data_IF_314992178616
#
_entry.id   IF_314992178616
#
_cell.length_a   1.000
_cell.length_b   1.000
_cell.length_c   1.000
_cell.angle_alpha   90.00
_cell.angle_beta   90.00
_cell.angle_gamma   90.00
#
_symmetry.space_group_name_H-M   'P 1'
#
loop_
_entity.id
_entity.type
_entity.pdbx_description
1 polymer ?
#
# COMPACT_ATOMS: atom_id res chain seq x y z
N UNK A 1 -24.16 2.07 9.02
CA UNK A 1 -22.74 1.73 8.37
C UNK A 1 -22.22 3.32 8.57
N UNK A 2 -20.68 2.97 8.91
CA UNK A 2 -19.93 3.97 9.00
C UNK A 2 -19.99 5.59 8.03
N UNK A 3 -19.93 6.56 8.70
CA UNK A 3 -19.72 7.84 7.75
C UNK A 3 -18.89 7.79 6.62
N UNK A 4 -19.25 7.33 5.74
CA UNK A 4 -18.13 7.89 4.61
C UNK A 4 -17.70 9.25 4.33
N UNK A 5 -16.41 9.78 4.08
CA UNK A 5 -16.47 10.90 3.91
C UNK A 5 -15.44 10.99 2.30
N UNK A 6 -15.59 12.25 1.51
CA UNK A 6 -14.79 12.49 0.55
C UNK A 6 -13.66 13.00 0.74
N UNK A 7 -12.42 12.76 -0.10
CA UNK A 7 -11.38 13.60 -0.37
C UNK A 7 -10.95 13.42 -1.75
N UNK A 8 -10.33 14.75 -1.97
CA UNK A 8 -9.71 15.26 -3.11
C UNK A 8 -8.11 14.96 -3.17
N UNK A 9 -7.53 14.00 -3.93
CA UNK A 9 -6.03 14.23 -3.84
C UNK A 9 -5.43 14.52 -4.92
N UNK A 10 -5.12 15.45 -5.22
CA UNK A 10 -3.71 15.74 -6.36
C UNK A 10 -2.54 14.95 -6.24
N UNK A 11 -2.33 14.50 -7.60
CA UNK A 11 -1.26 13.59 -7.67
C UNK A 11 -0.47 14.04 -8.88
N UNK A 12 0.94 13.98 -8.73
CA UNK A 12 2.11 14.00 -9.92
C UNK A 12 1.71 12.90 -11.05
N UNK A 13 1.99 13.58 -12.07
CA UNK A 13 1.98 12.61 -13.26
C UNK A 13 2.30 11.17 -13.15
N UNK A 14 3.59 11.00 -12.43
CA UNK A 14 4.25 9.64 -12.20
C UNK A 14 3.83 8.85 -11.29
N UNK A 15 2.72 9.47 -10.09
CA UNK A 15 1.87 8.95 -9.00
C UNK A 15 0.78 8.33 -9.55
N UNK A 16 -0.03 9.57 -10.69
CA UNK A 16 -1.23 8.72 -11.19
C UNK A 16 -0.63 7.57 -12.14
N UNK A 17 0.48 7.71 -13.10
CA UNK A 17 0.75 6.75 -13.98
C UNK A 17 0.91 5.39 -13.00
N UNK A 18 1.28 5.32 -12.43
CA UNK A 18 2.08 4.31 -11.40
C UNK A 18 0.35 3.97 -11.30
N UNK A 19 -0.61 4.64 -10.42
CA UNK A 19 -1.93 4.05 -9.58
C UNK A 19 -2.82 3.75 -10.89
N UNK A 20 -2.65 4.20 -12.58
CA UNK A 20 -3.59 3.67 -13.18
C UNK A 20 -2.84 2.38 -13.48
N UNK A 21 -1.57 2.29 -13.42
CA UNK A 21 -0.78 0.37 -13.93
C UNK A 21 -1.46 -0.64 -12.57
N UNK A 22 -1.31 -0.34 -11.49
CA UNK A 22 -2.07 -0.56 -10.12
C UNK A 22 -3.09 -1.13 -10.43
N UNK A 23 -4.36 -0.29 -11.05
CA UNK A 23 -5.63 -0.55 -10.88
C UNK A 23 -5.94 -1.57 -12.08
N UNK A 24 -5.07 -0.98 -13.60
CA UNK A 24 -4.99 -1.96 -14.71
C UNK A 24 -4.98 -3.86 -14.44
N UNK A 25 -4.16 -3.70 -13.82
CA UNK A 25 -3.09 -5.09 -13.25
C UNK A 25 -4.23 -5.59 -12.73
N UNK A 26 -4.60 -5.18 -11.23
CA UNK A 26 -5.57 -6.08 -10.52
C UNK A 26 -6.88 -6.19 -11.16
N UNK A 27 -7.52 -5.23 -12.39
CA UNK A 27 -9.01 -5.17 -13.01
C UNK A 27 -9.83 -4.17 -11.44
N UNK A 28 -8.88 -3.15 -11.04
CA UNK A 28 -9.55 -2.65 -9.62
C UNK A 28 -9.80 -1.26 -10.57
N UNK A 29 -10.52 -0.15 -9.81
CA UNK A 29 -10.55 1.21 -9.71
C UNK A 29 -9.59 1.56 -8.48
N UNK A 30 -9.25 3.17 -9.21
CA UNK A 30 -8.34 3.90 -8.63
C UNK A 30 -8.37 4.06 -7.48
N UNK A 31 -9.88 4.21 -6.75
CA UNK A 31 -10.32 4.32 -5.23
C UNK A 31 -10.51 3.01 -4.88
N UNK A 32 -10.36 1.87 -5.29
CA UNK A 32 -10.50 0.05 -4.69
C UNK A 32 -8.71 0.35 -4.52
N UNK A 33 -7.38 0.64 -5.28
CA UNK A 33 -6.61 0.46 -4.98
C UNK A 33 -6.20 1.85 -4.03
N UNK A 34 -6.72 3.02 -3.72
CA UNK A 34 -5.92 3.52 -2.87
C UNK A 34 -6.80 3.14 -1.41
N UNK A 35 -8.09 2.00 -1.07
CA UNK A 35 -8.54 2.34 -0.16
C UNK A 35 -7.73 0.79 0.11
N UNK A 36 -7.10 -0.11 -0.75
CA UNK A 36 -6.24 -1.34 -0.13
C UNK A 36 -5.15 -0.84 0.48
N UNK A 37 -4.18 0.53 -0.40
CA UNK A 37 -3.02 0.89 0.60
C UNK A 37 -3.50 1.33 1.52
N UNK A 38 -4.48 2.01 2.41
CA UNK A 38 -4.53 2.17 3.12
C UNK A 38 -4.56 1.38 4.40
N UNK A 39 -5.51 0.17 4.36
CA UNK A 39 -5.18 -0.75 5.05
C UNK A 39 -4.14 -1.87 4.95
N UNK A 40 -3.62 -1.92 4.17
CA UNK A 40 -2.48 -2.43 4.05
C UNK A 40 -1.65 -1.26 5.22
N UNK A 41 -1.01 -0.26 4.78
CA UNK A 41 -0.39 0.45 5.46
C UNK A 41 -0.87 0.77 6.71
N UNK A 42 -2.10 0.81 7.51
CA UNK A 42 -2.53 0.55 8.96
C UNK A 42 -2.35 -0.93 9.40
N UNK A 43 -1.96 -1.85 8.49
CA UNK A 43 -1.67 -3.13 9.33
C UNK A 43 -0.29 -3.19 9.90
N UNK A 44 0.58 -2.61 8.57
CA UNK A 44 1.85 -2.61 8.81
C UNK A 44 2.04 -1.93 9.66
N UNK A 45 1.51 -0.54 9.97
CA UNK A 45 1.53 0.09 11.18
C UNK A 45 1.78 -0.40 12.68
N UNK A 46 0.12 -0.82 11.98
CA UNK A 46 -0.25 -2.09 13.83
C UNK A 46 0.99 -3.02 14.14
N UNK A 47 1.57 -3.27 13.06
CA UNK A 47 2.66 -4.67 13.70
C UNK A 47 3.40 -3.63 14.13
N UNK A 48 4.51 -2.70 13.41
CA UNK A 48 5.58 -2.36 14.00
C UNK A 48 5.60 -1.40 14.87
N UNK A 49 4.08 -0.92 15.47
CA UNK A 49 4.23 -0.05 16.93
C UNK A 49 4.12 -1.12 18.14
N UNK A 50 4.01 -2.73 17.88
CA UNK A 50 3.97 -3.88 18.72
C UNK A 50 5.66 -4.41 18.73
N UNK A 51 6.25 -3.88 18.21
CA UNK A 51 8.11 -3.83 18.01
C UNK A 51 8.06 -5.06 16.99
N UNK A 52 7.45 -5.63 16.13
CA UNK A 52 7.59 -6.70 15.07
C UNK A 52 8.41 -6.21 14.01
N UNK A 53 9.48 -6.84 13.82
CA UNK A 53 9.92 -6.30 12.12
C UNK A 53 9.31 -7.20 11.20
N UNK A 54 9.25 -6.34 10.02
CA UNK A 54 8.79 -6.65 8.74
C UNK A 54 9.84 -7.21 7.56
N UNK A 55 9.75 -8.38 7.27
CA UNK A 55 10.96 -8.67 6.17
C UNK A 55 10.44 -9.34 4.96
N UNK A 56 10.67 -8.96 3.80
CA UNK A 56 10.10 -9.14 2.76
C UNK A 56 10.85 -10.43 2.52
N UNK A 57 10.39 -11.62 2.04
CA UNK A 57 11.13 -12.82 1.19
C UNK A 57 11.37 -13.15 -0.08
N UNK A 58 12.15 -12.68 -0.85
CA UNK A 58 12.36 -12.99 -2.06
C UNK A 58 13.03 -14.64 -2.17
N UNK A 59 12.17 -15.07 -2.40
CA UNK A 59 11.70 -16.92 -3.11
C UNK A 59 13.37 -17.17 -4.01
N UNK A 60 13.53 -16.44 -4.42
CA UNK A 60 14.66 -16.71 -5.95
C UNK A 60 16.31 -16.65 -4.99
N UNK A 61 16.00 -15.68 -3.86
CA UNK A 61 17.26 -15.13 -3.91
C UNK A 61 17.91 -15.41 -2.17
N UNK A 62 16.72 -15.85 -1.29
CA UNK A 62 16.89 -15.89 -0.18
C UNK A 62 17.48 -15.24 0.72
N UNK A 63 17.37 -13.50 0.18
CA UNK A 63 17.44 -12.27 1.25
C UNK A 63 16.66 -11.96 1.63
N UNK A 64 16.41 -12.07 3.24
CA UNK A 64 15.93 -11.44 3.96
C UNK A 64 15.89 -9.64 4.43
N UNK A 65 15.34 -8.77 3.67
CA UNK A 65 15.57 -7.24 3.84
C UNK A 65 14.60 -6.99 4.80
N UNK A 66 14.94 -6.42 6.35
CA UNK A 66 14.16 -5.47 6.79
C UNK A 66 13.65 -4.73 6.22
N UNK A 67 12.45 -4.39 5.61
CA UNK A 67 11.74 -3.26 5.56
C UNK A 67 11.43 -2.13 6.15
N UNK A 68 12.12 -0.94 6.40
CA UNK A 68 11.94 0.07 7.60
C UNK A 68 11.20 0.65 6.58
N UNK A 69 9.99 1.17 6.34
CA UNK A 69 9.22 1.85 6.22
C UNK A 69 9.44 3.32 6.92
N UNK A 70 10.27 3.83 5.74
CA UNK A 70 10.69 5.87 6.12
C UNK A 70 9.38 6.68 6.08
#
# INVERSE_FOLDING_TARGET
MSEKKTMTLNLSEDEMNALDQLAGRNDMTKTAVIKKAIRIYLILEARMQRGEHIFVEDETHKVKVELLLV
#
